data_IF_172785005583
#
_entry.id   IF_172785005583
#
_cell.length_a   1.000
_cell.length_b   1.000
_cell.length_c   1.000
_cell.angle_alpha   90.00
_cell.angle_beta   90.00
_cell.angle_gamma   90.00
#
_symmetry.space_group_name_H-M   'P 1'
#
loop_
_entity.id
_entity.type
_entity.pdbx_description
1 polymer ?
#
# COMPACT_ATOMS: atom_id res chain seq x y z
N UNK A 1 21.51 -2.79 2.05
CA UNK A 1 20.23 -3.57 1.64
C UNK A 1 20.02 -4.16 0.56
N UNK A 2 20.06 -3.11 -0.32
CA UNK A 2 20.22 -3.93 -1.79
C UNK A 2 21.18 -4.77 -2.63
N UNK A 3 21.47 -5.63 -1.82
CA UNK A 3 22.62 -6.89 -2.21
C UNK A 3 22.44 -8.05 -1.19
N UNK A 4 22.49 -9.21 -2.03
CA UNK A 4 21.79 -10.80 -1.56
C UNK A 4 23.10 -11.75 -1.92
N UNK A 5 23.62 -12.09 -1.13
CA UNK A 5 24.31 -13.45 -1.22
C UNK A 5 25.59 -13.54 -2.29
N UNK A 6 25.82 -11.93 -2.16
CA UNK A 6 27.04 -12.15 -3.87
C UNK A 6 26.58 -11.49 -4.46
N UNK A 7 25.31 -11.02 -4.62
CA UNK A 7 24.54 -9.97 -6.01
C UNK A 7 24.14 -8.99 -5.45
N UNK A 8 24.28 -7.27 -6.07
CA UNK A 8 23.98 -6.34 -5.65
C UNK A 8 23.58 -6.10 -7.44
N UNK A 9 23.08 -4.69 -7.37
CA UNK A 9 22.23 -3.82 -7.81
C UNK A 9 23.20 -4.01 -9.16
N UNK A 10 22.62 -3.92 -10.46
CA UNK A 10 21.68 -4.58 -11.23
C UNK A 10 21.26 -6.05 -10.91
N UNK A 11 19.76 -6.38 -10.12
CA UNK A 11 19.58 -7.80 -9.74
C UNK A 11 18.58 -7.96 -9.15
N UNK A 12 17.59 -8.53 -9.73
CA UNK A 12 16.06 -8.48 -9.94
C UNK A 12 15.70 -8.95 -8.19
N UNK A 13 16.34 -9.96 -7.72
CA UNK A 13 16.28 -10.65 -6.15
C UNK A 13 16.89 -9.44 -5.27
N UNK A 14 18.19 -9.15 -5.13
CA UNK A 14 18.37 -7.94 -4.79
C UNK A 14 18.02 -6.56 -4.33
N UNK A 15 16.92 -6.85 -5.75
CA UNK A 15 15.99 -5.07 -5.36
C UNK A 15 14.76 -5.85 -4.94
N UNK A 16 14.22 -6.75 -5.13
CA UNK A 16 13.05 -6.80 -4.83
C UNK A 16 13.48 -7.65 -2.75
N UNK A 17 14.69 -8.05 -2.41
CA UNK A 17 15.08 -8.00 -0.92
C UNK A 17 14.95 -6.68 -0.30
N UNK A 18 15.80 -5.87 -1.28
CA UNK A 18 16.19 -4.78 -0.31
C UNK A 18 14.71 -3.46 -0.09
N UNK A 19 14.12 -4.06 -1.15
CA UNK A 19 12.48 -2.89 -1.50
C UNK A 19 11.63 -3.67 -0.30
N UNK A 20 11.62 -4.84 -0.61
CA UNK A 20 10.61 -5.75 1.25
C UNK A 20 11.26 -4.97 2.51
N UNK A 21 12.77 -4.91 2.39
CA UNK A 21 13.10 -4.28 3.59
C UNK A 21 12.46 -3.13 4.02
N UNK A 22 12.69 -2.15 2.56
CA UNK A 22 12.48 -0.84 2.99
C UNK A 22 10.75 -0.93 3.32
N UNK A 23 9.97 -2.03 2.85
CA UNK A 23 8.10 -2.06 3.31
C UNK A 23 8.09 -2.16 4.81
N UNK A 24 9.08 -3.44 5.19
CA UNK A 24 8.84 -3.74 6.65
C UNK A 24 9.21 -3.03 7.66
N UNK A 25 10.39 -2.28 6.94
CA UNK A 25 11.38 -1.48 8.25
C UNK A 25 12.35 -2.65 8.79
N UNK A 26 12.29 -3.97 8.64
CA UNK A 26 13.29 -5.28 9.18
C UNK A 26 13.83 -5.75 8.00
N UNK A 27 14.32 -6.85 8.29
CA UNK A 27 14.58 -8.07 7.68
C UNK A 27 13.66 -8.86 7.35
N UNK A 28 13.12 -8.96 5.66
CA UNK A 28 12.39 -9.48 5.28
C UNK A 28 12.07 -10.85 5.80
N UNK A 29 13.49 -11.83 5.40
CA UNK A 29 13.74 -12.97 5.70
C UNK A 29 12.99 -14.50 4.35
N UNK A 30 13.19 -12.97 3.31
CA UNK A 30 12.70 -13.80 1.90
C UNK A 30 13.94 -14.82 1.53
N UNK A 31 13.16 -15.39 0.30
CA UNK A 31 14.35 -16.61 -0.21
C UNK A 31 16.06 -15.98 -0.73
N UNK A 32 16.86 -16.62 -0.29
CA UNK A 32 17.81 -15.89 -0.98
C UNK A 32 18.64 -16.37 -2.30
N UNK A 33 17.76 -17.63 -2.77
CA UNK A 33 17.92 -18.15 -4.06
C UNK A 33 17.82 -17.63 -5.08
N UNK A 34 18.18 -18.16 -6.28
CA UNK A 34 17.61 -17.78 -7.69
C UNK A 34 15.84 -17.02 -7.79
N UNK A 35 15.63 -16.20 -8.51
CA UNK A 35 14.28 -15.72 -8.71
C UNK A 35 13.29 -16.84 -8.58
N UNK A 36 13.56 -17.81 -9.21
CA UNK A 36 12.44 -18.81 -9.77
C UNK A 36 11.74 -19.99 -8.49
N UNK A 37 12.92 -19.84 -7.23
CA UNK A 37 12.68 -20.45 -6.12
C UNK A 37 11.82 -19.38 -4.92
N UNK A 38 11.53 -18.34 -5.40
CA UNK A 38 11.00 -17.60 -4.39
C UNK A 38 9.97 -17.42 -4.15
N UNK A 39 8.84 -18.38 -4.61
CA UNK A 39 7.34 -18.30 -4.75
C UNK A 39 6.89 -20.06 -3.65
N UNK A 40 7.74 -20.70 -4.10
CA UNK A 40 7.94 -22.11 -3.27
C UNK A 40 8.74 -22.27 -2.03
N UNK A 41 9.77 -20.69 -1.90
CA UNK A 41 10.44 -21.07 -0.72
C UNK A 41 9.15 -20.77 0.80
N UNK A 42 9.91 -21.59 1.76
CA UNK A 42 8.86 -21.23 2.77
C UNK A 42 9.54 -20.04 3.93
N UNK A 43 9.25 -18.80 3.88
CA UNK A 43 9.29 -17.63 4.86
C UNK A 43 8.22 -17.58 5.64
N UNK A 44 7.45 -18.15 5.51
CA UNK A 44 6.23 -17.69 6.43
C UNK A 44 5.29 -16.95 5.92
N UNK A 45 5.39 -16.38 5.02
CA UNK A 45 4.53 -15.23 4.14
C UNK A 45 3.07 -16.47 3.33
N UNK A 46 1.84 -15.35 3.60
CA UNK A 46 0.80 -16.12 2.45
C UNK A 46 1.57 -16.01 0.82
N UNK A 47 0.38 -16.70 0.48
CA UNK A 47 1.14 -16.95 -1.13
C UNK A 47 -0.56 -16.47 -1.83
N UNK A 48 -0.83 -16.06 -3.16
CA UNK A 48 -1.81 -15.84 -3.52
C UNK A 48 -1.54 -15.33 -5.06
N UNK A 49 -2.61 -15.06 -5.81
CA UNK A 49 -2.93 -14.53 -7.24
C UNK A 49 -3.22 -13.40 -7.71
N UNK A 50 -4.07 -12.66 -6.50
CA UNK A 50 -4.48 -10.97 -6.46
C UNK A 50 -3.17 -10.15 -6.14
N UNK A 51 -2.49 -8.72 -7.16
CA UNK A 51 -1.95 -8.35 -6.95
C UNK A 51 -2.22 -7.83 -5.37
N UNK A 52 -1.63 -7.39 -4.52
CA UNK A 52 -1.78 -5.97 -3.02
C UNK A 52 -0.36 -5.28 -3.24
N UNK A 53 -0.67 -3.82 -3.35
CA UNK A 53 0.60 -3.67 -3.05
C UNK A 53 1.75 -3.90 -1.48
N UNK A 54 3.19 -3.61 -1.76
CA UNK A 54 4.19 -4.22 -1.21
C UNK A 54 4.59 -5.32 -1.58
N UNK A 55 3.45 -6.43 -1.97
CA UNK A 55 3.48 -7.38 -2.49
C UNK A 55 4.53 -8.07 -3.55
N UNK A 56 5.43 -9.16 -3.09
CA UNK A 56 6.63 -9.67 -4.67
C UNK A 56 5.75 -10.39 -5.20
N UNK A 57 5.94 -10.38 -6.44
CA UNK A 57 5.40 -11.06 -7.40
C UNK A 57 6.42 -11.96 -7.77
N UNK A 58 6.10 -13.10 -8.62
CA UNK A 58 7.06 -14.11 -9.10
C UNK A 58 6.99 -14.75 -10.28
N UNK A 59 7.71 -14.53 -11.15
CA UNK A 59 7.71 -15.46 -12.62
C UNK A 59 9.22 -16.31 -12.53
N UNK A 60 8.57 -17.66 -13.48
CA UNK A 60 9.41 -18.54 -13.60
C UNK A 60 9.64 -18.81 -15.17
N UNK A 61 10.80 -19.51 -15.72
CA UNK A 61 10.75 -19.93 -17.13
C UNK A 61 11.58 -21.10 -17.48
N UNK A 62 11.34 -21.85 -18.03
CA UNK A 62 12.53 -23.32 -18.35
C UNK A 62 12.32 -23.69 -19.92
N UNK A 63 13.48 -23.31 -20.14
CA UNK A 63 13.92 -23.31 -21.64
C UNK A 63 15.19 -23.92 -22.00
N UNK A 64 15.17 -24.74 -22.87
CA UNK A 64 16.76 -25.39 -23.16
C UNK A 64 17.21 -25.90 -22.36
N UNK A 65 16.36 -26.28 -20.85
CA UNK A 65 17.27 -27.37 -20.19
C UNK A 65 17.62 -26.17 -18.78
N UNK A 66 17.44 -25.07 -19.22
CA UNK A 66 17.95 -23.66 -18.37
C UNK A 66 16.66 -23.49 -17.25
N UNK A 67 16.45 -23.74 -16.21
CA UNK A 67 15.36 -22.23 -15.42
C UNK A 67 16.02 -21.14 -15.01
N UNK A 68 15.10 -20.36 -15.03
CA UNK A 68 15.18 -18.54 -14.57
C UNK A 68 14.40 -18.54 -13.80
N UNK A 69 14.23 -17.50 -13.55
CA UNK A 69 13.17 -16.13 -12.97
C UNK A 69 13.47 -15.04 -12.50
N UNK A 70 11.78 -13.91 -12.56
CA UNK A 70 12.25 -12.77 -12.35
C UNK A 70 11.24 -12.46 -10.62
N UNK A 71 11.74 -11.41 -10.07
CA UNK A 71 10.70 -11.19 -9.10
C UNK A 71 10.81 -9.55 -8.99
N UNK A 72 9.26 -9.12 -8.78
CA UNK A 72 9.33 -7.76 -8.74
C UNK A 72 8.52 -7.24 -7.86
N UNK A 73 8.28 -6.09 -7.23
CA UNK A 73 7.59 -5.50 -6.07
C UNK A 73 5.88 -4.85 -7.01
N UNK A 74 5.13 -4.79 -6.52
CA UNK A 74 3.75 -4.13 -6.37
C UNK A 74 3.81 -3.08 -5.55
N UNK A 75 3.95 -1.85 -6.45
CA UNK A 75 4.33 -0.34 -5.94
C UNK A 75 2.20 0.25 -6.01
N UNK A 76 2.01 -0.55 -6.86
CA UNK A 76 0.93 0.50 -6.71
C UNK A 76 -0.36 -0.15 -8.05
N UNK A 77 -1.51 -0.48 -7.19
CA UNK A 77 -3.03 -1.22 -7.50
C UNK A 77 -4.10 -0.20 -8.18
N UNK A 78 -4.32 0.62 -9.11
CA UNK A 78 -5.80 1.16 -8.78
C UNK A 78 -5.89 1.79 -11.07
N UNK A 79 -6.99 2.16 -10.59
CA UNK A 79 -8.05 2.41 -12.09
C UNK A 79 -7.74 0.95 -12.99
N UNK A 80 -7.58 -0.48 -12.55
CA UNK A 80 -7.57 -1.87 -12.83
C UNK A 80 -6.06 -1.75 -13.46
N UNK A 81 -5.48 -1.21 -13.05
CA UNK A 81 -3.97 -1.33 -13.75
C UNK A 81 -2.82 -1.62 -12.12
N UNK A 82 -2.06 -2.93 -12.33
CA UNK A 82 -1.08 -2.97 -11.35
C UNK A 82 0.24 -2.17 -11.68
N UNK A 83 1.04 -1.87 -11.38
CA UNK A 83 2.37 -0.79 -11.48
C UNK A 83 3.09 -2.13 -10.46
N UNK A 84 4.53 -2.52 -11.45
CA UNK A 84 5.40 -3.24 -10.79
C UNK A 84 6.66 -2.28 -10.50
N UNK A 85 7.32 -2.39 -9.47
CA UNK A 85 9.04 -1.54 -9.77
C UNK A 85 10.10 -3.07 -9.79
N UNK A 86 10.83 -2.93 -10.62
CA UNK A 86 12.27 -4.11 -10.98
C UNK A 86 13.36 -3.90 -10.71
N UNK A 87 14.06 -4.25 -11.20
CA UNK A 87 15.93 -4.22 -11.48
C UNK A 87 15.52 -5.26 -12.32
N UNK A 88 16.12 -5.06 -12.92
CA UNK A 88 17.35 -6.83 -14.45
C UNK A 88 18.95 -6.95 -14.30
N UNK A 89 18.88 -7.88 -13.67
CA UNK A 89 20.71 -8.38 -13.95
C UNK A 89 21.57 -8.20 -15.11
N UNK A 90 22.47 -7.61 -14.83
CA UNK A 90 23.13 -6.87 -15.46
C UNK A 90 22.95 -6.13 -16.69
N UNK A 91 21.72 -5.20 -16.77
CA UNK A 91 20.90 -4.46 -17.30
C UNK A 91 20.43 -3.14 -16.91
N UNK A 92 19.07 -3.26 -16.01
CA UNK A 92 18.92 -1.82 -15.41
C UNK A 92 18.62 -1.85 -14.04
N UNK A 93 19.37 -0.87 -13.13
CA UNK A 93 18.92 -0.76 -11.42
C UNK A 93 17.48 -0.36 -11.57
N UNK A 94 16.79 0.17 -12.26
CA UNK A 94 15.10 0.52 -11.86
C UNK A 94 14.51 0.58 -12.76
N UNK A 95 13.18 -0.33 -13.18
CA UNK A 95 12.24 0.41 -14.15
C UNK A 95 10.89 0.20 -13.62
N UNK A 96 10.06 0.08 -14.53
CA UNK A 96 8.61 -0.13 -14.07
C UNK A 96 8.01 -0.81 -15.38
N UNK A 97 7.29 -1.88 -14.85
CA UNK A 97 6.22 -2.36 -15.70
C UNK A 97 5.16 -2.42 -15.42
N UNK A 98 3.93 -2.49 -15.85
CA UNK A 98 2.52 -2.10 -16.03
C UNK A 98 1.99 -3.70 -16.32
N UNK A 99 0.48 -4.17 -15.49
CA UNK A 99 -0.46 -5.33 -15.90
C UNK A 99 -1.81 -4.94 -15.75
N UNK A 100 -3.27 -5.36 -16.44
CA UNK A 100 -4.06 -5.21 -16.17
C UNK A 100 -4.41 -6.00 -14.47
N UNK A 101 -5.04 -5.50 -13.86
CA UNK A 101 -5.07 -6.15 -12.62
C UNK A 101 -5.51 -7.65 -12.30
N UNK A 102 -6.42 -7.91 -13.38
CA UNK A 102 -7.28 -9.40 -13.68
C UNK A 102 -6.04 -10.13 -15.05
N UNK A 103 -5.02 -9.51 -15.30
CA UNK A 103 -3.64 -10.35 -15.79
C UNK A 103 -2.19 -10.08 -15.35
N UNK A 104 -2.46 -10.19 -14.23
CA UNK A 104 -0.94 -9.94 -13.66
C UNK A 104 0.29 -10.40 -14.34
N UNK A 105 -0.25 -11.35 -14.76
CA UNK A 105 1.51 -12.22 -15.58
C UNK A 105 2.10 -11.35 -16.70
N UNK A 106 1.00 -10.49 -16.94
CA UNK A 106 1.48 -9.54 -18.32
C UNK A 106 2.57 -8.51 -17.80
N UNK A 107 3.19 -8.19 -16.36
CA UNK A 107 4.27 -7.53 -15.41
C UNK A 107 5.43 -8.23 -16.71
N UNK A 108 5.22 -9.49 -16.96
CA UNK A 108 6.29 -10.05 -17.80
C UNK A 108 6.34 -11.02 -18.30
N UNK A 109 5.93 -10.68 -19.76
CA UNK A 109 5.78 -10.94 -21.10
C UNK A 109 6.78 -11.96 -21.09
N UNK A 110 5.77 -13.50 -21.30
CA UNK A 110 6.39 -14.82 -21.96
C UNK A 110 7.39 -15.36 -20.92
N UNK A 111 7.00 -15.40 -19.48
CA UNK A 111 7.13 -16.20 -18.28
C UNK A 111 6.47 -16.88 -17.81
N UNK A 112 6.32 -17.47 -16.79
CA UNK A 112 5.16 -18.37 -16.47
C UNK A 112 5.25 -17.36 -14.97
N UNK A 113 3.98 -16.89 -14.68
CA UNK A 113 3.74 -16.40 -13.49
C UNK A 113 3.09 -17.53 -12.39
N UNK A 114 4.00 -16.99 -11.14
CA UNK A 114 3.64 -18.33 -10.22
C UNK A 114 2.77 -17.53 -8.88
N UNK A 115 2.91 -16.31 -8.52
CA UNK A 115 1.80 -15.71 -8.28
C UNK A 115 2.52 -14.48 -7.38
N UNK A 116 2.02 -14.24 -5.97
CA UNK A 116 2.52 -12.75 -5.47
C UNK A 116 2.96 -13.56 -3.99
N UNK A 117 4.05 -12.88 -3.02
CA UNK A 117 4.27 -13.31 -1.83
C UNK A 117 3.76 -12.04 -1.27
N UNK A 118 3.10 -12.11 0.03
CA UNK A 118 2.32 -11.36 0.35
C UNK A 118 3.33 -10.66 1.97
N UNK A 119 4.09 -9.79 1.89
CA UNK A 119 4.63 -9.23 3.15
C UNK A 119 3.93 -8.70 4.22
N UNK A 120 3.05 -8.28 3.75
CA UNK A 120 1.77 -7.91 4.87
C UNK A 120 0.67 -7.06 4.37
N UNK A 121 -0.26 -6.16 4.68
CA UNK A 121 -1.24 -5.47 4.26
C UNK A 121 -0.84 -4.05 3.98
N UNK A 122 -0.34 -3.53 3.06
CA UNK A 122 -0.07 -2.45 2.62
C UNK A 122 -1.02 -1.84 1.42
N UNK A 123 -1.76 -1.17 1.48
CA UNK A 123 -2.46 -0.34 0.75
C UNK A 123 -3.43 -1.28 0.32
N UNK A 124 -4.79 -0.43 1.42
CA UNK A 124 -6.15 -0.99 1.18
C UNK A 124 -6.88 0.32 0.02
N UNK A 125 -6.30 -0.08 -1.15
CA UNK A 125 -6.62 0.63 -2.05
C UNK A 125 -8.65 0.14 -1.86
N UNK A 126 -9.12 0.81 -1.55
CA UNK A 126 -10.31 0.33 -1.70
C UNK A 126 -11.47 0.27 -2.90
N UNK A 127 -11.48 -0.84 -3.42
CA UNK A 127 -12.49 -1.25 -4.82
C UNK A 127 -12.28 -2.57 -4.71
N UNK A 128 -13.97 -2.88 -3.41
CA UNK A 128 -13.97 -4.26 -3.33
C UNK A 128 -15.39 -4.50 -4.73
N UNK A 129 -14.57 -5.67 -5.00
CA UNK A 129 -15.86 -6.84 -5.06
C UNK A 129 -15.01 -8.16 -5.25
N UNK A 130 -14.65 -8.81 -4.44
CA UNK A 130 -14.58 -10.51 -4.02
C UNK A 130 -15.02 -10.67 -2.59
N UNK A 131 -15.59 -11.53 -2.67
CA UNK A 131 -16.39 -12.21 -1.61
C UNK A 131 -15.47 -13.47 -1.28
N UNK A 132 -14.89 -14.03 0.27
CA UNK A 132 -15.23 -14.48 1.15
C UNK A 132 -14.27 -15.06 1.74
N UNK A 133 -14.36 -14.83 3.01
CA UNK A 133 -13.79 -15.11 4.29
C UNK A 133 -13.18 -14.42 5.26
N UNK A 134 -14.07 -13.86 5.94
CA UNK A 134 -14.24 -13.41 7.74
C UNK A 134 -12.97 -12.52 7.36
N UNK A 135 -12.78 -11.41 6.75
CA UNK A 135 -11.83 -10.46 7.08
C UNK A 135 -12.24 -9.33 8.29
N UNK A 136 -11.83 -9.48 9.37
CA UNK A 136 -11.97 -8.94 10.96
C UNK A 136 -11.54 -7.64 9.87
N UNK A 137 -12.52 -6.71 9.44
CA UNK A 137 -12.10 -5.38 9.64
C UNK A 137 -10.85 -4.45 10.77
N UNK A 138 -10.01 -4.06 10.84
CA UNK A 138 -9.23 -3.55 11.66
C UNK A 138 -9.75 -2.05 11.47
N UNK A 139 -10.44 -1.42 12.12
CA UNK A 139 -10.62 0.06 11.89
C UNK A 139 -9.65 0.75 13.10
N UNK A 140 -8.72 1.57 12.09
CA UNK A 140 -7.47 2.28 13.31
C UNK A 140 -8.30 3.71 13.38
N UNK A 141 -7.21 4.64 13.41
CA UNK A 141 -7.08 6.17 13.64
C UNK A 141 -6.80 6.44 12.07
N UNK A 142 -7.23 7.64 12.12
CA UNK A 142 -6.95 8.45 10.38
C UNK A 142 -8.08 9.13 9.80
N UNK A 143 -7.97 9.13 8.56
CA UNK A 143 -9.03 10.05 8.05
C UNK A 143 -10.01 9.36 7.20
N UNK A 144 -11.26 9.29 7.26
CA UNK A 144 -12.41 8.75 6.93
C UNK A 144 -13.65 9.31 6.19
N UNK A 145 -13.95 8.90 5.44
CA UNK A 145 -15.21 9.59 4.67
C UNK A 145 -16.14 9.09 5.16
N UNK A 146 -17.67 9.80 5.37
CA UNK A 146 -18.76 9.57 5.69
C UNK A 146 -19.93 8.88 4.56
N UNK A 147 -20.00 7.48 4.64
CA UNK A 147 -20.60 6.90 3.54
C UNK A 147 -22.09 6.58 3.85
N UNK A 148 -23.06 7.21 3.59
CA UNK A 148 -24.23 7.28 4.66
C UNK A 148 -25.59 7.54 3.17
N UNK A 149 -26.99 7.50 3.26
CA UNK A 149 -27.61 8.08 2.40
C UNK A 149 -28.10 9.41 2.40
N UNK A 150 -28.01 10.28 3.85
CA UNK A 150 -28.43 11.32 4.74
C UNK A 150 -27.59 11.95 5.43
N UNK A 151 -27.54 11.08 6.73
CA UNK A 151 -26.44 11.86 7.41
C UNK A 151 -25.89 10.68 8.47
N UNK A 152 -24.54 11.02 9.41
CA UNK A 152 -24.40 10.09 10.10
C UNK A 152 -24.27 11.04 11.54
N UNK A 153 -24.96 10.21 12.85
CA UNK A 153 -24.98 10.90 13.83
C UNK A 153 -23.70 10.88 14.61
N UNK A 154 -22.84 12.50 15.03
CA UNK A 154 -21.65 11.89 15.93
C UNK A 154 -22.53 12.27 17.74
N UNK A 155 -21.99 11.18 18.30
CA UNK A 155 -22.84 10.97 19.72
C UNK A 155 -21.56 11.54 20.75
N UNK A 156 -22.06 11.70 22.26
CA UNK A 156 -21.17 11.64 22.71
C UNK A 156 -20.43 10.99 23.51
N UNK A 157 -20.94 9.71 23.37
CA UNK A 157 -20.45 8.26 23.91
C UNK A 157 -20.58 7.11 22.58
N UNK A 158 -19.32 6.30 22.73
CA UNK A 158 -19.60 5.08 21.74
C UNK A 158 -20.36 4.25 21.90
N UNK A 159 -21.89 4.49 21.68
CA UNK A 159 -22.88 3.97 22.01
C UNK A 159 -24.31 4.37 20.92
N UNK A 160 -24.64 3.54 20.43
CA UNK A 160 -26.23 4.19 19.87
C UNK A 160 -27.17 4.66 20.64
N UNK A 161 -27.41 4.66 21.92
CA UNK A 161 -28.38 5.00 23.04
C UNK A 161 -27.42 6.33 23.61
N UNK A 162 -26.58 6.55 23.00
CA UNK A 162 -25.99 8.27 23.60
C UNK A 162 -26.73 9.11 23.23
N UNK A 163 -26.83 10.73 23.37
CA UNK A 163 -27.13 11.62 22.86
C UNK A 163 -26.43 12.20 21.44
N UNK A 164 -26.72 12.64 20.20
CA UNK A 164 -26.44 12.78 19.42
C UNK A 164 -25.89 14.50 19.62
N UNK A 165 -24.96 14.52 19.06
CA UNK A 165 -23.79 16.03 19.17
C UNK A 165 -24.01 16.78 18.00
N UNK A 166 -23.78 15.84 16.97
CA UNK A 166 -23.80 16.70 15.17
C UNK A 166 -24.98 15.52 14.84
N UNK A 167 -24.90 16.35 13.32
CA UNK A 167 -25.32 15.21 12.55
C UNK A 167 -24.58 15.46 11.07
N UNK A 168 -23.44 14.76 10.66
CA UNK A 168 -22.79 15.06 9.53
C UNK A 168 -23.31 14.30 8.55
N UNK A 169 -22.59 14.82 7.42
CA UNK A 169 -23.35 14.81 6.12
C UNK A 169 -22.67 13.39 5.28
N UNK A 170 -23.34 12.96 4.32
CA UNK A 170 -22.40 11.95 3.52
C UNK A 170 -21.51 12.84 2.94
N UNK A 171 -20.33 12.19 2.47
CA UNK A 171 -19.15 12.65 2.00
C UNK A 171 -18.26 13.66 2.57
N UNK A 172 -18.62 13.78 4.01
CA UNK A 172 -17.96 14.54 4.79
C UNK A 172 -16.17 14.03 5.42
N UNK A 173 -15.37 14.54 5.15
CA UNK A 173 -14.17 13.79 5.44
C UNK A 173 -14.08 14.30 7.12
N UNK A 174 -13.56 13.34 8.12
CA UNK A 174 -13.27 12.97 9.41
C UNK A 174 -12.29 12.40 9.90
N UNK A 175 -11.15 13.64 10.67
CA UNK A 175 -9.95 12.54 11.14
C UNK A 175 -10.17 11.95 12.49
N UNK A 176 -10.26 11.11 12.31
CA UNK A 176 -10.47 9.94 13.85
C UNK A 176 -8.60 9.45 14.74
N UNK A 177 -8.81 10.51 15.85
CA UNK A 177 -7.84 10.24 16.84
C UNK A 177 -8.01 8.69 17.68
N UNK A 178 -9.19 8.41 17.86
CA UNK A 178 -9.09 7.22 19.04
C UNK A 178 -10.40 5.94 18.30
N UNK A 179 -10.14 4.76 18.42
CA UNK A 179 -10.98 3.96 18.23
C UNK A 179 -11.32 2.79 19.02
N UNK A 180 -12.86 2.68 19.22
CA UNK A 180 -13.13 1.84 20.68
C UNK A 180 -14.14 0.56 19.66
N UNK A 181 -14.30 -0.62 20.27
CA UNK A 181 -15.81 -1.56 20.06
C UNK A 181 -16.46 -0.97 21.29
N UNK A 182 -17.65 -0.92 20.64
CA UNK A 182 -18.91 -1.00 21.91
C UNK A 182 -19.78 -0.89 21.19
N UNK A 183 -20.59 -2.20 21.94
CA UNK A 183 -22.54 -2.18 20.76
C UNK A 183 -22.77 -2.60 19.70
N UNK A 184 -21.56 -3.87 19.20
CA UNK A 184 -21.28 -4.53 17.95
C UNK A 184 -20.97 -3.19 16.99
N UNK A 185 -20.70 -1.72 16.89
CA UNK A 185 -20.07 -1.07 16.06
C UNK A 185 -18.28 -0.86 16.64
N UNK A 186 -18.05 0.10 15.64
CA UNK A 186 -16.76 0.56 15.73
C UNK A 186 -16.85 2.02 16.15
N UNK A 187 -16.27 2.37 16.83
CA UNK A 187 -16.75 3.62 17.04
C UNK A 187 -14.84 4.53 16.65
N UNK A 188 -15.09 5.56 16.01
CA UNK A 188 -14.19 6.45 15.95
C UNK A 188 -14.46 8.11 16.54
N UNK A 189 -13.35 8.40 17.40
CA UNK A 189 -13.58 9.48 17.62
C UNK A 189 -12.72 10.99 17.07
N UNK A 190 -13.74 11.97 17.40
CA UNK A 190 -13.11 12.77 16.12
C UNK A 190 -13.74 14.31 16.31
N UNK A 191 -12.97 15.09 16.23
CA UNK A 191 -13.44 16.84 15.97
C UNK A 191 -13.93 17.33 14.77
N UNK A 192 -15.52 17.67 14.67
CA UNK A 192 -16.15 18.36 13.29
C UNK A 192 -16.83 19.39 13.87
N UNK A 193 -16.53 20.64 13.14
CA UNK A 193 -16.29 22.02 13.21
C UNK A 193 -16.68 22.72 14.92
N UNK A 194 -15.98 21.89 15.68
CA UNK A 194 -15.74 21.98 17.34
C UNK A 194 -16.46 21.84 18.37
N UNK A 195 -16.80 20.39 17.45
CA UNK A 195 -17.76 19.58 18.41
C UNK A 195 -17.13 18.35 18.58
N UNK A 196 -16.98 17.75 19.09
CA UNK A 196 -16.02 16.49 20.07
C UNK A 196 -17.00 15.44 19.77
N UNK A 197 -17.20 14.15 19.23
CA UNK A 197 -17.71 12.81 19.64
C UNK A 197 -17.34 11.49 18.84
N UNK A 198 -17.99 10.61 19.21
CA UNK A 198 -18.02 9.36 18.79
C UNK A 198 -19.04 8.91 17.02
N UNK A 199 -18.30 8.23 15.92
CA UNK A 199 -19.02 7.95 15.23
C UNK A 199 -18.65 6.68 14.61
N UNK A 200 -19.99 5.67 14.26
CA UNK A 200 -19.89 4.51 13.91
C UNK A 200 -18.89 4.52 12.51
N UNK A 201 -18.20 4.05 12.54
CA UNK A 201 -16.99 3.56 11.43
C UNK A 201 -17.53 2.73 10.39
N UNK A 202 -18.30 1.89 10.86
CA UNK A 202 -19.31 0.99 10.04
C UNK A 202 -19.70 1.64 9.15
N UNK A 203 -19.81 3.19 8.94
CA UNK A 203 -20.39 3.48 8.30
C UNK A 203 -19.56 4.80 7.55
N UNK A 204 -18.38 4.52 7.43
CA UNK A 204 -17.42 5.29 6.51
C UNK A 204 -16.55 4.39 6.06
N UNK A 205 -15.58 5.10 5.05
CA UNK A 205 -14.86 4.56 4.96
C UNK A 205 -13.34 5.50 4.88
N UNK A 206 -12.37 4.19 5.13
CA UNK A 206 -11.34 5.00 5.71
C UNK A 206 -10.23 5.54 4.05
N UNK A 207 -9.58 6.91 4.49
CA UNK A 207 -9.21 7.36 2.93
C UNK A 207 -7.54 7.03 3.29
N UNK A 208 -6.84 8.11 4.57
CA UNK A 208 -5.31 7.83 4.85
C UNK A 208 -5.58 7.89 6.30
N UNK A 209 -3.48 8.11 6.67
CA UNK A 209 -3.38 8.05 7.70
C UNK A 209 -3.66 9.74 8.65
N UNK A 210 -3.66 10.34 7.90
CA UNK A 210 -3.50 12.23 8.46
C UNK A 210 -4.07 12.87 7.15
N UNK A 211 -4.96 13.81 8.34
CA UNK A 211 -5.66 14.98 6.88
C UNK A 211 -4.51 15.68 6.26
N UNK A 212 -5.64 15.59 4.82
CA UNK A 212 -4.32 16.44 3.86
C UNK A 212 -4.55 18.29 4.41
N UNK A 213 -3.26 18.52 4.80
CA UNK A 213 -2.70 20.15 5.01
C UNK A 213 -3.28 20.92 4.18
N UNK A 214 -4.52 21.48 4.05
CA UNK A 214 -4.77 22.51 2.71
C UNK A 214 -4.10 23.80 2.96
N UNK A 215 -2.81 24.17 3.61
CA UNK A 215 -2.13 25.15 4.28
C UNK A 215 -0.40 24.83 3.50
N UNK A 216 -0.20 24.16 2.79
CA UNK A 216 0.96 23.90 2.34
C UNK A 216 2.39 23.73 3.13
N UNK A 217 1.81 22.87 4.29
CA UNK A 217 2.44 22.25 4.96
C UNK A 217 2.82 21.21 4.97
N UNK A 218 3.24 19.98 4.01
CA UNK A 218 2.81 18.69 3.67
C UNK A 218 4.37 18.30 4.41
N UNK A 219 4.64 17.00 5.26
CA UNK A 219 5.83 16.81 5.73
C UNK A 219 6.91 16.44 5.51
N UNK A 220 8.01 16.66 5.74
CA UNK A 220 9.30 16.03 4.84
C UNK A 220 9.51 14.77 4.34
N UNK A 221 9.11 14.26 3.77
CA UNK A 221 8.90 13.15 2.88
C UNK A 221 7.68 12.73 2.54
N UNK A 222 6.80 13.41 2.66
CA UNK A 222 5.61 13.73 1.71
C UNK A 222 5.43 14.06 0.47
N UNK A 223 6.02 12.99 -0.32
CA UNK A 223 6.44 13.19 -1.65
C UNK A 223 5.20 13.36 -2.99
N UNK A 224 4.32 12.28 -2.69
CA UNK A 224 2.92 12.42 -3.47
C UNK A 224 1.65 12.86 -2.94
N UNK A 225 2.18 14.41 -1.81
CA UNK A 225 1.16 15.17 -0.63
C UNK A 225 -0.35 14.76 -0.92
N UNK A 226 0.25 13.24 -0.37
CA UNK A 226 -1.50 12.27 0.19
C UNK A 226 -1.56 12.49 1.39
N UNK A 227 -0.73 13.62 2.37
CA UNK A 227 -0.80 13.63 3.90
C UNK A 227 -0.29 12.61 4.37
N UNK A 228 0.47 11.84 4.03
CA UNK A 228 1.37 10.63 5.14
C UNK A 228 2.78 10.19 4.24
N UNK A 229 3.61 9.95 4.92
CA UNK A 229 4.83 9.68 4.53
C UNK A 229 4.77 8.06 4.81
N UNK A 230 4.99 7.79 3.53
CA UNK A 230 4.98 6.05 3.62
C UNK A 230 5.65 5.86 2.22
N UNK A 231 5.34 3.86 1.82
CA UNK A 231 6.01 3.92 1.39
C UNK A 231 5.94 3.89 -0.98
N UNK A 232 4.36 4.70 -0.94
CA UNK A 232 4.45 5.15 -2.06
C UNK A 232 5.33 6.80 -1.95
N UNK A 233 5.64 7.69 -1.32
CA UNK A 233 6.75 8.39 -1.48
C UNK A 233 7.71 8.05 -1.78
N UNK A 234 8.35 6.74 -1.06
CA UNK A 234 9.41 6.38 -1.84
C UNK A 234 9.62 5.59 -3.24
N UNK A 235 8.21 5.05 -3.75
CA UNK A 235 8.02 5.32 -5.08
C UNK A 235 8.15 6.10 -6.03
N UNK A 236 7.35 7.28 -5.46
CA UNK A 236 7.73 8.74 -6.64
C UNK A 236 8.94 9.03 -6.46
N UNK A 237 9.70 9.37 -5.46
CA UNK A 237 11.26 9.43 -4.93
C UNK A 237 11.88 8.82 -6.20
N UNK A 238 11.69 7.49 -6.44
CA UNK A 238 12.86 6.64 -6.89
C UNK A 238 11.90 7.04 -8.47
N UNK A 239 11.07 7.20 -8.85
CA UNK A 239 10.56 7.66 -10.48
C UNK A 239 11.18 8.50 -10.81
N UNK A 240 11.45 9.74 -9.71
CA UNK A 240 11.82 10.99 -10.34
C UNK A 240 13.40 10.42 -10.38
N UNK A 241 14.06 9.81 -10.16
CA UNK A 241 15.66 9.61 -9.88
C UNK A 241 15.73 8.77 -11.24
N UNK A 242 15.08 8.17 -11.23
CA UNK A 242 15.01 7.10 -12.80
C UNK A 242 14.78 7.40 -13.48
N UNK A 243 14.19 9.24 -13.81
CA UNK A 243 13.80 10.03 -14.93
C UNK A 243 12.57 9.66 -15.40
N UNK A 244 11.71 8.77 -14.89
CA UNK A 244 10.61 8.37 -15.07
C UNK A 244 9.05 9.27 -14.76
N UNK A 245 9.47 10.36 -13.99
CA UNK A 245 8.67 11.10 -13.55
C UNK A 245 9.67 12.83 -13.22
N UNK A 246 8.95 13.74 -13.31
CA UNK A 246 9.11 15.07 -13.31
C UNK A 246 8.47 15.36 -11.54
N UNK A 247 9.22 16.34 -10.81
CA UNK A 247 8.67 17.15 -9.65
C UNK A 247 8.48 18.15 -9.94
N UNK A 248 7.57 18.58 -9.30
CA UNK A 248 7.12 20.14 -9.16
C UNK A 248 8.37 20.50 -8.18
N UNK A 249 8.05 21.80 -7.44
CA UNK A 249 9.20 22.50 -6.76
C UNK A 249 8.64 22.49 -5.48
N UNK A 250 7.81 22.26 -5.53
CA UNK A 250 7.20 21.66 -3.81
C UNK A 250 7.50 20.57 -3.54
N UNK A 251 7.56 19.42 -4.49
CA UNK A 251 7.69 17.89 -4.50
C UNK A 251 9.27 17.93 -3.71
N UNK A 252 10.52 18.66 -4.76
CA UNK A 252 11.60 18.54 -4.91
C UNK A 252 11.92 19.29 -3.34
N UNK A 253 11.55 20.02 -2.39
CA UNK A 253 11.47 20.59 -1.23
C UNK A 253 11.06 19.61 0.12
N UNK A 254 9.92 18.69 -0.33
CA UNK A 254 9.44 17.49 0.48
C UNK A 254 10.50 16.72 0.22
N UNK A 255 11.16 16.23 -1.00
CA UNK A 255 12.38 15.20 -0.73
C UNK A 255 13.80 15.42 -0.28
N UNK A 256 13.86 17.05 0.01
CA UNK A 256 15.37 17.66 0.37
C UNK A 256 15.04 16.80 1.79
N UNK A 257 16.17 15.95 2.47
CA UNK A 257 16.45 15.60 3.30
C UNK A 257 17.73 15.81 3.71
N UNK A 258 18.04 17.32 4.05
CA UNK A 258 19.68 17.50 4.83
C UNK A 258 19.50 17.37 5.99
#
# INVERSE_FOLDING_TARGET
IYYQYGYGMPNCTAYAYGRAYEILGRDPGLCHYDAYEWYDYNDGYSRGQTPKVGAVACWEYYRNGETGGHVAVVEKVENGTVTFSNSAWGWENFYLTYADVNDPAMGESGWNFQGFIYLGDFGKNNNNNDDNGNDTITYKTGVYEVEVSDYLNMRESATTSSKTVYQIKNGTELYVTDVKQSGGYTWGYTTYKNVKGWVALDYCKYLRDKPLDNGNNYEHGDINMNGAVDILDITELQMYVSKNADFTDTQLKLADVD
#
